data_IF_083622038783
#
_entry.id   IF_083622038783
#
_cell.length_a   1.000
_cell.length_b   1.000
_cell.length_c   1.000
_cell.angle_alpha   90.00
_cell.angle_beta   90.00
_cell.angle_gamma   90.00
#
_symmetry.space_group_name_H-M   'P 1'
#
loop_
_entity.id
_entity.type
_entity.pdbx_description
1 polymer ?
#
# COMPACT_ATOMS: atom_id res chain seq x y z
N UNK A 1 10.41 44.22 -26.81
CA UNK A 1 10.39 42.96 -27.10
C UNK A 1 10.91 42.25 -25.33
N UNK A 2 11.95 42.58 -25.32
CA UNK A 2 12.44 42.36 -23.69
C UNK A 2 11.47 42.13 -22.44
N UNK A 3 10.68 42.69 -22.36
CA UNK A 3 9.38 43.03 -21.05
C UNK A 3 8.41 41.69 -21.48
N UNK A 4 8.27 41.12 -22.87
CA UNK A 4 7.03 39.97 -22.87
C UNK A 4 7.91 38.58 -22.90
N UNK A 5 9.81 38.50 -22.95
CA UNK A 5 10.89 37.38 -22.19
C UNK A 5 10.50 37.39 -20.50
N UNK A 6 10.56 38.19 -20.09
CA UNK A 6 10.46 38.56 -18.79
C UNK A 6 8.96 38.09 -18.07
N UNK A 7 8.32 38.14 -18.61
CA UNK A 7 6.89 37.44 -18.37
C UNK A 7 6.77 36.22 -18.44
N UNK A 8 7.61 35.40 -19.72
CA UNK A 8 7.74 34.25 -19.83
C UNK A 8 8.16 33.37 -19.22
N UNK A 9 9.49 33.97 -18.19
CA UNK A 9 9.97 33.61 -17.37
C UNK A 9 9.60 33.37 -16.11
N UNK A 10 8.63 34.15 -15.52
CA UNK A 10 7.70 34.09 -14.59
C UNK A 10 6.84 32.98 -14.51
N UNK A 11 6.33 32.62 -15.66
CA UNK A 11 4.96 31.62 -15.22
C UNK A 11 5.88 30.13 -15.26
N UNK A 12 7.26 30.03 -15.41
CA UNK A 12 7.78 28.83 -15.68
C UNK A 12 8.10 28.27 -14.24
N UNK A 13 7.81 29.04 -13.13
CA UNK A 13 8.22 29.02 -11.57
C UNK A 13 6.72 28.89 -11.10
N UNK A 14 5.41 28.59 -11.36
CA UNK A 14 4.62 28.19 -11.02
C UNK A 14 4.42 26.40 -11.24
N UNK A 15 5.11 26.20 -9.98
CA UNK A 15 5.16 24.76 -9.70
C UNK A 15 4.03 24.38 -9.00
N UNK A 16 3.13 23.57 -9.30
CA UNK A 16 1.69 23.16 -8.55
C UNK A 16 2.43 22.40 -7.82
N UNK A 17 2.59 22.83 -6.26
CA UNK A 17 2.70 22.31 -5.11
C UNK A 17 1.41 21.56 -4.86
N UNK A 18 1.36 19.91 -5.13
CA UNK A 18 0.64 19.34 -4.62
C UNK A 18 0.64 19.52 -3.31
N UNK A 19 -0.86 19.57 -2.45
CA UNK A 19 -0.89 19.25 -0.98
C UNK A 19 -0.94 17.25 -1.09
N UNK A 20 -0.11 17.12 -0.03
CA UNK A 20 0.46 15.80 -0.20
C UNK A 20 -0.72 14.82 -0.30
N UNK A 21 -0.16 14.30 -1.48
CA UNK A 21 -1.13 12.79 -2.16
C UNK A 21 -1.81 11.69 -1.26
N UNK A 22 -0.88 11.97 -0.52
CA UNK A 22 -0.81 10.51 0.83
C UNK A 22 -0.15 10.83 1.91
N UNK A 23 -0.33 10.44 3.02
CA UNK A 23 0.58 9.74 4.55
C UNK A 23 1.18 8.51 4.72
N UNK A 24 2.27 9.02 5.18
CA UNK A 24 2.80 7.78 5.61
C UNK A 24 2.96 7.42 6.59
N UNK A 25 2.47 7.79 7.82
CA UNK A 25 1.95 7.99 9.42
C UNK A 25 3.68 7.68 10.01
N UNK A 26 2.87 6.41 10.87
CA UNK A 26 4.11 5.36 11.50
C UNK A 26 4.93 4.74 10.18
N UNK A 27 4.44 4.63 9.25
CA UNK A 27 4.94 3.17 8.06
C UNK A 27 6.12 3.58 7.51
N UNK A 28 6.88 5.08 7.51
CA UNK A 28 8.05 5.11 7.22
C UNK A 28 8.95 4.58 7.79
N UNK A 29 8.25 4.95 9.14
CA UNK A 29 10.10 4.91 10.45
C UNK A 29 10.18 3.11 10.52
N UNK A 30 8.77 2.87 10.26
CA UNK A 30 8.64 1.24 10.13
C UNK A 30 9.87 0.66 9.11
N UNK A 31 9.22 1.09 8.37
CA UNK A 31 10.25 0.87 6.57
C UNK A 31 11.27 0.66 6.57
N UNK A 32 11.99 2.23 7.28
CA UNK A 32 13.60 2.15 7.64
C UNK A 32 14.27 1.49 8.74
N UNK A 33 13.17 1.07 9.60
CA UNK A 33 13.80 -0.15 10.87
C UNK A 33 13.73 -1.36 10.25
N UNK A 34 12.64 -1.80 9.97
CA UNK A 34 12.90 -3.36 9.41
C UNK A 34 13.89 -3.28 8.50
N UNK A 35 14.10 -2.33 7.65
CA UNK A 35 15.12 -2.41 6.29
C UNK A 35 16.87 -2.57 6.86
N UNK A 36 16.90 -1.97 8.41
CA UNK A 36 18.32 -1.45 9.11
C UNK A 36 18.11 -3.18 9.91
N UNK A 37 17.15 -3.66 10.52
CA UNK A 37 17.18 -4.55 11.53
C UNK A 37 15.47 -5.80 10.80
N UNK A 38 15.90 -6.60 9.90
CA UNK A 38 14.64 -6.89 9.34
C UNK A 38 14.34 -8.10 10.57
N UNK A 39 12.95 -8.01 10.74
CA UNK A 39 12.12 -8.99 11.32
C UNK A 39 11.75 -10.19 11.09
N UNK A 40 10.82 -11.38 11.35
CA UNK A 40 10.65 -12.64 11.01
C UNK A 40 8.80 -12.04 10.52
N UNK A 41 8.37 -12.65 10.07
CA UNK A 41 7.20 -12.70 9.52
C UNK A 41 5.75 -12.71 10.37
N UNK A 42 6.42 -13.52 12.03
CA UNK A 42 5.34 -13.22 12.91
C UNK A 42 5.55 -11.45 13.35
N UNK A 43 6.63 -10.86 13.36
CA UNK A 43 6.55 -9.48 13.97
C UNK A 43 6.26 -8.68 12.92
N UNK A 44 6.43 -8.59 11.51
CA UNK A 44 6.35 -8.05 10.89
C UNK A 44 4.51 -7.57 10.81
N UNK A 45 3.88 -8.56 11.08
CA UNK A 45 2.07 -9.20 11.02
C UNK A 45 1.92 -8.45 12.02
N UNK A 46 2.45 -8.54 13.24
CA UNK A 46 1.37 -7.77 14.04
C UNK A 46 1.86 -6.62 14.10
N UNK A 47 2.99 -6.22 13.57
CA UNK A 47 3.20 -4.74 13.33
C UNK A 47 2.18 -3.60 12.24
N UNK A 48 2.26 -4.66 11.03
CA UNK A 48 1.91 -4.31 9.95
C UNK A 48 -0.07 -3.98 10.20
N UNK A 49 -0.15 -5.05 11.12
CA UNK A 49 -1.66 -5.08 11.66
C UNK A 49 -2.04 -4.00 12.59
N UNK A 50 -0.71 -3.54 13.48
CA UNK A 50 -1.38 -2.29 13.97
C UNK A 50 -1.46 -1.03 13.29
N UNK A 51 -0.59 -0.76 12.44
CA UNK A 51 -0.07 0.37 11.51
C UNK A 51 -1.26 -0.02 10.77
N UNK A 52 -2.17 -0.72 10.28
CA UNK A 52 -3.41 -1.14 9.19
C UNK A 52 -4.98 -0.81 9.98
N UNK A 53 -4.36 -1.59 11.12
CA UNK A 53 -5.91 -0.81 12.52
C UNK A 53 -5.90 0.32 12.72
N UNK A 54 -5.00 1.08 12.81
CA UNK A 54 -4.55 2.67 13.64
C UNK A 54 -5.27 3.52 12.31
N UNK A 55 -4.48 3.38 11.35
CA UNK A 55 -5.30 3.98 9.85
C UNK A 55 -6.64 3.79 9.69
N UNK A 56 -7.09 2.68 9.61
CA UNK A 56 -8.65 2.36 9.30
C UNK A 56 -9.76 2.36 10.63
N UNK A 57 -9.12 2.85 11.90
CA UNK A 57 -9.86 3.23 12.88
C UNK A 57 -10.44 4.91 12.84
N UNK A 58 -9.20 5.57 11.39
CA UNK A 58 -9.31 7.17 11.33
C UNK A 58 -10.76 7.67 11.08
N UNK A 59 -11.25 8.93 11.65
CA UNK A 59 -12.85 8.81 10.77
C UNK A 59 -12.99 9.27 9.53
N UNK A 60 -11.78 9.33 8.82
CA UNK A 60 -11.54 9.79 6.96
C UNK A 60 -10.09 9.11 6.71
N UNK A 61 -10.25 7.93 6.86
CA UNK A 61 -8.92 7.00 6.02
C UNK A 61 -8.62 7.54 4.51
N UNK A 62 -9.82 7.86 3.99
CA UNK A 62 -9.62 7.67 2.35
C UNK A 62 -9.34 9.21 1.80
N UNK A 63 -9.44 10.57 2.93
CA UNK A 63 -9.11 11.75 2.86
C UNK A 63 -7.83 12.11 2.13
N UNK A 64 -6.70 11.19 3.39
CA UNK A 64 -5.41 11.45 3.25
C UNK A 64 -4.84 9.37 3.18
N UNK A 65 -4.96 9.21 1.77
CA UNK A 65 -4.71 7.46 1.95
C UNK A 65 -2.91 7.24 2.60
N UNK A 66 -3.09 5.89 2.98
CA UNK A 66 -1.65 5.53 3.93
C UNK A 66 -1.27 5.33 2.48
N UNK A 67 0.17 5.34 2.67
CA UNK A 67 1.19 5.38 1.17
C UNK A 67 0.99 4.46 0.39
N UNK A 68 1.50 4.36 -0.55
CA UNK A 68 1.56 3.32 -1.51
C UNK A 68 2.42 2.00 -0.74
N UNK A 69 2.08 0.42 -0.95
CA UNK A 69 2.73 -0.16 -0.52
C UNK A 69 2.44 -0.88 0.40
N UNK A 70 1.87 -0.19 1.38
CA UNK A 70 1.13 -0.93 3.01
C UNK A 70 0.20 -2.03 2.30
N UNK A 71 -1.35 -2.09 1.74
CA UNK A 71 -1.94 -3.53 1.81
C UNK A 71 -1.24 -4.01 1.35
N UNK A 72 -0.67 -4.07 -0.20
CA UNK A 72 0.40 -4.51 -0.49
C UNK A 72 1.46 -5.19 0.63
N UNK A 73 1.86 -4.95 0.77
CA UNK A 73 2.61 -5.80 2.17
C UNK A 73 2.40 -6.82 2.92
N UNK A 74 0.98 -6.56 3.23
CA UNK A 74 0.44 -6.88 4.36
C UNK A 74 -0.18 -8.22 3.92
N UNK A 75 -0.70 -7.98 2.76
CA UNK A 75 -1.23 -8.82 1.74
C UNK A 75 -0.36 -10.18 1.50
N UNK A 76 0.93 -9.81 1.69
CA UNK A 76 1.93 -10.57 0.57
C UNK A 76 2.55 -11.60 2.25
N UNK A 77 2.12 -10.48 3.26
CA UNK A 77 2.59 -11.80 4.58
C UNK A 77 1.34 -12.81 4.86
N UNK A 78 0.01 -11.97 4.87
CA UNK A 78 -1.37 -13.02 5.05
C UNK A 78 -1.15 -14.18 4.01
N UNK A 79 -0.38 -14.14 2.81
CA UNK A 79 -0.51 -14.84 1.65
C UNK A 79 0.82 -16.41 2.48
N UNK A 80 1.79 -15.33 3.05
CA UNK A 80 2.67 -16.14 4.05
C UNK A 80 2.73 -17.31 4.81
N UNK A 81 1.65 -16.50 5.52
CA UNK A 81 0.70 -17.40 6.75
C UNK A 81 -0.21 -18.26 6.19
N UNK A 82 -0.32 -18.57 4.78
CA UNK A 82 -1.59 -19.08 4.55
C UNK A 82 -2.86 -18.47 4.39
N UNK A 83 -3.03 -17.52 4.46
CA UNK A 83 -4.21 -16.69 5.23
C UNK A 83 -4.88 -16.02 3.38
N UNK A 84 -5.17 -17.16 2.73
CA UNK A 84 -5.00 -16.43 1.23
C UNK A 84 -6.48 -15.45 0.99
N UNK A 85 -7.42 -15.51 1.55
CA UNK A 85 -8.71 -15.02 1.76
C UNK A 85 -8.82 -13.43 2.08
N UNK A 86 -8.05 -13.45 3.15
CA UNK A 86 -7.42 -12.32 3.84
C UNK A 86 -6.55 -11.42 2.95
N UNK A 87 -5.49 -12.18 2.01
CA UNK A 87 -4.87 -11.35 1.34
C UNK A 87 -5.14 -10.68 0.03
N UNK A 88 -6.00 -11.52 -0.67
CA UNK A 88 -7.17 -11.22 -1.68
C UNK A 88 -7.79 -9.94 -1.41
N UNK A 89 -8.31 -9.79 0.14
CA UNK A 89 -9.03 -8.74 0.46
C UNK A 89 -8.27 -6.86 0.68
N UNK A 90 -6.66 -7.82 0.98
CA UNK A 90 -6.16 -6.41 1.24
C UNK A 90 -5.54 -5.81 -0.24
N UNK A 91 -5.04 -6.75 -1.25
CA UNK A 91 -4.75 -6.74 -2.37
C UNK A 91 -5.65 -5.81 -3.36
N UNK A 92 -7.23 -5.88 -2.83
CA UNK A 92 -8.04 -5.25 -3.52
C UNK A 92 -8.10 -3.93 -2.83
N UNK A 93 -7.59 -3.36 -1.93
CA UNK A 93 -7.92 -2.46 -0.98
C UNK A 93 -6.75 -1.82 -1.46
N UNK A 94 -5.88 -2.03 -1.78
CA UNK A 94 -4.72 -1.13 -2.56
C UNK A 94 -4.81 -1.30 -3.54
N UNK A 95 -5.27 -1.64 -4.50
CA UNK A 95 -5.68 -1.51 -5.83
C UNK A 95 -6.89 -0.73 -5.80
N UNK A 96 -7.60 -0.44 -5.21
CA UNK A 96 -8.83 0.50 -5.44
C UNK A 96 -8.33 2.08 -4.53
N UNK A 97 -7.37 2.49 -3.90
CA UNK A 97 -6.67 3.17 -3.41
C UNK A 97 -5.36 3.87 -4.30
N UNK A 98 -4.71 2.59 -4.85
CA UNK A 98 -3.80 3.15 -6.12
C UNK A 98 -3.99 2.34 -7.30
N UNK A 99 -4.56 3.22 -8.06
CA UNK A 99 -5.25 1.98 -9.67
C UNK A 99 -3.39 2.38 -10.16
N UNK A 100 -2.59 2.85 -10.19
CA UNK A 100 -1.33 3.20 -11.20
C UNK A 100 -0.99 1.36 -10.24
N UNK A 101 -1.20 0.82 -9.08
CA UNK A 101 -0.67 -0.37 -8.79
C UNK A 101 -1.65 -1.66 -9.36
N UNK A 102 -2.73 -1.12 -10.12
CA UNK A 102 -3.77 -2.29 -10.80
C UNK A 102 -2.99 -3.54 -11.35
N UNK A 103 -1.96 -3.43 -12.54
CA UNK A 103 -1.92 -4.76 -12.94
C UNK A 103 -0.86 -5.77 -11.97
N UNK A 104 -0.12 -4.88 -11.30
CA UNK A 104 0.92 -5.62 -9.99
C UNK A 104 -0.38 -6.51 -9.28
N UNK A 105 -1.29 -5.85 -8.89
CA UNK A 105 -2.24 -6.36 -7.66
C UNK A 105 -3.38 -7.42 -8.28
N UNK A 106 -3.94 -6.99 -9.45
CA UNK A 106 -4.29 -8.14 -10.40
C UNK A 106 -3.74 -9.41 -10.32
N UNK A 107 -2.42 -9.73 -11.03
CA UNK A 107 -1.32 -10.54 -10.76
C UNK A 107 -1.17 -11.19 -9.54
N UNK A 108 -1.41 -10.64 -8.04
CA UNK A 108 -1.23 -11.07 -6.58
C UNK A 108 -2.41 -11.22 -6.46
N UNK A 109 -3.61 -11.02 -6.41
CA UNK A 109 -5.54 -11.46 -6.26
C UNK A 109 -4.85 -12.74 -7.43
N UNK A 110 -4.67 -12.83 -8.57
CA UNK A 110 -4.88 -13.92 -9.19
C UNK A 110 -4.12 -14.95 -8.16
N UNK A 111 -2.93 -14.84 -7.78
CA UNK A 111 -2.17 -15.81 -7.30
C UNK A 111 -2.76 -16.33 -5.95
N UNK A 112 -2.73 -15.24 -5.33
CA UNK A 112 -3.86 -15.43 -3.71
C UNK A 112 -5.19 -16.39 -3.95
N UNK A 113 -5.86 -16.48 -5.21
CA UNK A 113 -7.25 -16.86 -5.61
C UNK A 113 -6.44 -18.45 -5.99
N UNK A 114 -5.36 -18.66 -6.46
CA UNK A 114 -4.89 -20.13 -7.17
C UNK A 114 -4.91 -20.77 -5.60
N UNK A 115 -3.81 -20.00 -5.05
CA UNK A 115 -3.34 -20.72 -3.59
C UNK A 115 -4.47 -21.37 -2.33
N UNK A 116 -5.73 -20.10 -1.78
CA UNK A 116 -7.22 -20.19 -1.98
C UNK A 116 -7.69 -21.58 -1.76
N UNK A 117 -7.98 -21.58 -3.34
CA UNK A 117 -8.66 -23.00 -3.87
C UNK A 117 -7.75 -24.52 -4.01
N UNK A 118 -6.67 -24.15 -3.85
CA UNK A 118 -5.61 -25.00 -3.06
C UNK A 118 -5.85 -25.68 -2.15
N UNK A 119 -5.75 -24.58 -0.90
CA UNK A 119 -6.48 -24.81 0.44
C UNK A 119 -7.19 -25.73 1.10
N UNK A 120 -8.25 -25.24 0.48
CA UNK A 120 -9.89 -25.66 0.75
C UNK A 120 -9.68 -27.46 -0.03
N UNK A 121 -9.25 -27.24 -1.13
CA UNK A 121 -9.74 -28.88 -1.70
C UNK A 121 -8.29 -29.69 -0.61
N UNK A 122 -7.54 -29.29 -0.25
CA UNK A 122 -6.44 -30.44 0.92
C UNK A 122 -7.32 -30.41 1.90
N UNK A 123 -8.19 -29.47 2.47
CA UNK A 123 -9.12 -30.17 4.22
C UNK A 123 -10.29 -30.35 3.80
N UNK A 124 -11.05 -30.97 2.37
CA UNK A 124 -12.06 -31.62 2.35
C UNK A 124 -11.99 -32.98 2.36
N UNK A 125 -10.69 -33.65 2.87
CA UNK A 125 -10.50 -35.36 3.17
C UNK A 125 -10.84 -35.46 4.41
#
# INVERSE_FOLDING_TARGET
MARISLLLLLGLLCGCTSPYLYEWGDYDQWLYENYKHPKDDEELYVDLTALITEYESRKKPNTKPMAPGLYAEYGFLLMRRGENAQAIKYYTKEKALWPEATVFMDSMIQTAQIADKASQKGGSK
#
